data_IF_816972153585
#
_entry.id   IF_816972153585
#
_cell.length_a   1.000
_cell.length_b   1.000
_cell.length_c   1.000
_cell.angle_alpha   90.00
_cell.angle_beta   90.00
_cell.angle_gamma   90.00
#
_symmetry.space_group_name_H-M   'P 1'
#
loop_
_entity.id
_entity.type
_entity.pdbx_description
1 polymer ?
#
# COMPACT_ATOMS: atom_id res chain seq x y z
N UNK A 1 6.27 -16.66 -8.59
CA UNK A 1 7.30 -15.71 -8.69
C UNK A 1 6.26 -14.48 -8.07
N UNK A 2 6.67 -14.58 -6.70
CA UNK A 2 6.35 -13.37 -6.18
C UNK A 2 7.03 -12.96 -4.56
N UNK A 3 8.40 -13.13 -4.98
CA UNK A 3 9.80 -13.00 -3.35
C UNK A 3 10.34 -12.10 -3.89
N UNK A 4 9.96 -10.91 -4.18
CA UNK A 4 10.35 -9.82 -4.08
C UNK A 4 10.10 -8.99 -2.97
N UNK A 5 10.05 -9.43 -1.93
CA UNK A 5 10.05 -8.81 -0.68
C UNK A 5 10.77 -7.82 -0.57
N UNK A 6 10.68 -6.65 0.16
CA UNK A 6 11.06 -5.53 0.02
C UNK A 6 12.51 -5.97 0.42
N UNK A 7 13.66 -5.54 0.05
CA UNK A 7 15.03 -6.23 0.94
C UNK A 7 15.27 -5.31 2.35
N UNK A 8 15.03 -6.11 3.31
CA UNK A 8 15.76 -5.32 4.77
C UNK A 8 16.76 -5.12 4.90
N UNK A 9 16.91 -3.76 5.44
CA UNK A 9 18.20 -3.14 5.45
C UNK A 9 18.68 -2.92 3.87
N UNK A 10 18.59 -2.86 2.80
CA UNK A 10 19.06 -2.01 1.54
C UNK A 10 19.20 -0.82 2.04
N UNK A 11 20.41 -0.37 1.20
CA UNK A 11 20.99 1.31 1.12
C UNK A 11 19.80 1.93 0.63
N UNK A 12 18.67 1.62 -0.42
CA UNK A 12 17.67 2.20 -0.94
C UNK A 12 16.53 1.01 -1.08
N UNK A 13 15.44 1.32 -1.21
CA UNK A 13 14.47 0.45 -1.54
C UNK A 13 13.14 1.27 -1.64
N UNK A 14 12.29 1.26 -2.70
CA UNK A 14 10.92 1.74 -2.74
C UNK A 14 10.46 2.27 -1.66
N UNK A 15 9.92 3.59 -1.41
CA UNK A 15 9.34 3.79 -0.09
C UNK A 15 8.00 3.46 -0.03
N UNK A 16 6.87 3.04 1.11
CA UNK A 16 6.03 2.31 0.58
C UNK A 16 4.96 3.31 0.67
N UNK A 17 5.09 4.99 1.65
CA UNK A 17 4.27 6.34 1.10
C UNK A 17 4.11 6.60 0.14
N UNK A 18 5.74 6.92 -0.73
CA UNK A 18 5.52 7.60 -1.74
C UNK A 18 5.66 6.80 -3.19
N UNK A 19 6.61 6.01 -3.02
CA UNK A 19 6.75 4.98 -4.33
C UNK A 19 8.10 5.39 -5.02
N UNK A 20 8.46 5.88 -4.18
CA UNK A 20 9.85 6.49 -4.94
C UNK A 20 11.38 5.70 -4.31
N UNK A 21 12.02 5.31 -5.34
CA UNK A 21 13.43 4.45 -5.17
C UNK A 21 14.59 4.86 -3.98
N UNK A 22 14.48 4.99 -2.95
CA UNK A 22 15.31 6.34 -2.17
C UNK A 22 15.81 5.68 -0.86
N UNK A 23 16.86 6.29 -0.32
CA UNK A 23 17.10 5.92 0.43
C UNK A 23 16.13 5.71 2.50
N UNK A 24 16.77 5.18 3.07
CA UNK A 24 16.15 5.05 4.07
C UNK A 24 16.70 4.96 5.28
N UNK A 25 16.72 5.74 6.41
CA UNK A 25 17.76 6.13 7.73
C UNK A 25 16.95 4.87 8.83
N UNK A 26 17.74 4.22 9.09
CA UNK A 26 17.19 2.88 9.97
C UNK A 26 17.43 2.97 11.21
N UNK A 27 16.76 2.79 12.36
CA UNK A 27 16.99 2.46 13.55
C UNK A 27 16.46 1.62 14.58
N UNK A 28 16.98 1.74 15.50
CA UNK A 28 16.14 0.44 16.49
C UNK A 28 15.33 0.72 17.18
N UNK A 29 14.43 0.31 18.01
CA UNK A 29 13.14 1.29 18.46
C UNK A 29 13.44 0.66 20.18
N UNK A 30 13.66 1.73 21.03
CA UNK A 30 13.60 1.70 22.37
C UNK A 30 12.64 1.51 22.92
N UNK A 31 12.62 0.14 23.90
CA UNK A 31 11.66 0.10 25.34
C UNK A 31 12.17 1.12 26.20
N UNK A 32 10.86 2.17 26.45
CA UNK A 32 10.95 3.04 28.41
C UNK A 32 10.11 2.61 29.11
N UNK A 33 10.35 2.33 29.92
CA UNK A 33 9.60 2.15 31.53
C UNK A 33 8.73 3.37 32.16
N UNK A 34 7.91 3.15 32.04
CA UNK A 34 6.61 4.41 32.92
C UNK A 34 6.73 3.96 34.25
N UNK A 35 7.72 4.71 35.11
CA UNK A 35 6.97 4.71 36.30
C UNK A 35 6.23 5.23 37.46
N UNK A 36 5.54 5.44 38.33
CA UNK A 36 4.58 5.74 39.60
C UNK A 36 4.46 7.26 39.23
N UNK A 37 5.41 8.01 38.54
CA UNK A 37 6.60 9.88 38.75
C UNK A 37 6.25 10.18 37.61
N UNK A 38 5.93 9.62 36.76
CA UNK A 38 5.78 9.49 35.19
C UNK A 38 7.72 9.57 34.31
N UNK A 39 8.52 9.32 35.18
CA UNK A 39 9.57 9.23 34.61
C UNK A 39 10.22 8.10 33.58
N UNK A 40 10.17 8.20 32.21
CA UNK A 40 10.58 7.29 31.15
C UNK A 40 11.86 6.87 31.24
N UNK A 41 12.68 5.29 31.88
CA UNK A 41 14.16 5.43 31.68
C UNK A 41 14.04 4.09 30.78
N UNK A 42 15.50 3.89 30.14
CA UNK A 42 15.62 3.30 29.00
C UNK A 42 15.76 1.95 29.25
N UNK A 43 15.09 0.75 29.00
CA UNK A 43 14.96 -0.53 29.69
C UNK A 43 15.44 -1.20 28.40
N UNK A 44 15.34 -1.17 27.77
CA UNK A 44 16.34 -2.21 26.40
C UNK A 44 16.00 -1.75 24.62
N UNK A 45 16.37 -2.23 23.72
CA UNK A 45 15.63 -2.47 22.76
C UNK A 45 14.41 -3.55 22.33
N UNK A 46 13.50 -3.14 21.36
CA UNK A 46 12.68 -3.92 21.35
C UNK A 46 12.85 -4.52 20.59
N UNK A 47 13.53 -6.43 19.96
CA UNK A 47 14.18 -7.21 19.26
C UNK A 47 13.32 -7.11 18.01
N UNK A 48 13.60 -7.49 17.38
CA UNK A 48 13.42 -7.57 15.95
C UNK A 48 12.34 -6.53 14.97
N UNK A 49 12.19 -5.58 16.02
CA UNK A 49 11.23 -4.44 15.27
C UNK A 49 11.92 -2.98 15.08
N UNK A 50 11.99 -2.68 13.87
CA UNK A 50 12.65 -1.65 12.83
C UNK A 50 12.50 -0.81 12.74
N UNK A 51 12.63 0.63 13.07
CA UNK A 51 11.95 2.15 12.23
C UNK A 51 12.87 2.44 10.82
N UNK A 52 12.56 2.70 10.19
CA UNK A 52 12.70 3.13 8.88
C UNK A 52 12.23 4.73 8.20
N UNK A 53 12.87 5.49 8.29
CA UNK A 53 12.48 7.08 7.77
C UNK A 53 12.90 7.21 6.05
N UNK A 54 11.64 7.04 5.28
CA UNK A 54 11.87 7.86 4.05
C UNK A 54 13.08 8.91 3.74
N UNK A 55 13.97 8.61 3.11
CA UNK A 55 14.60 10.05 2.92
C UNK A 55 14.12 11.61 1.85
N UNK A 56 13.22 10.80 1.71
CA UNK A 56 11.90 11.67 0.38
C UNK A 56 10.75 12.27 1.07
N UNK A 57 10.00 12.04 1.35
CA UNK A 57 9.00 11.90 2.09
C UNK A 57 8.81 12.32 3.66
N UNK A 58 9.90 11.39 4.32
CA UNK A 58 10.20 11.76 5.96
C UNK A 58 9.15 10.75 6.24
N UNK A 59 8.27 10.12 6.03
CA UNK A 59 7.44 9.19 6.26
C UNK A 59 8.12 8.28 6.94
N UNK A 60 7.67 7.42 7.98
CA UNK A 60 8.31 6.02 8.55
C UNK A 60 7.47 5.22 8.34
N UNK A 61 8.48 4.04 8.16
CA UNK A 61 8.18 2.37 8.48
C UNK A 61 8.33 1.23 9.28
N UNK A 62 7.58 0.48 10.01
CA UNK A 62 7.64 -0.13 10.94
C UNK A 62 7.79 -1.92 10.35
N UNK A 63 9.11 -2.19 10.39
CA UNK A 63 9.39 -3.59 10.35
C UNK A 63 9.41 -4.24 11.72
N UNK A 64 8.69 -5.56 11.04
CA UNK A 64 8.94 -6.76 12.26
C UNK A 64 9.34 -8.12 11.38
N UNK A 65 10.66 -8.70 12.04
CA UNK A 65 10.90 -10.14 11.39
C UNK A 65 11.18 -9.70 9.97
N UNK A 66 12.08 -8.58 9.93
CA UNK A 66 11.76 -8.17 8.31
C UNK A 66 11.32 -7.99 7.32
N UNK A 67 9.54 -8.07 8.15
CA UNK A 67 8.99 -7.78 7.17
C UNK A 67 7.96 -6.16 7.33
N UNK A 68 7.63 -5.27 6.63
CA UNK A 68 6.85 -4.01 7.17
C UNK A 68 5.60 -4.34 7.75
N UNK A 69 5.47 -4.32 8.60
CA UNK A 69 3.70 -3.61 9.42
C UNK A 69 3.09 -2.67 9.29
N UNK A 70 4.11 -1.58 9.06
CA UNK A 70 3.52 -0.55 8.75
C UNK A 70 4.42 0.46 7.92
N UNK A 71 3.46 1.53 6.94
CA UNK A 71 1.95 1.52 6.52
C UNK A 71 1.78 -0.23 5.62
N UNK A 72 0.15 -0.44 5.87
CA UNK A 72 -0.22 -1.56 4.77
C UNK A 72 0.61 -1.51 3.47
N UNK A 73 1.49 -2.02 3.27
CA UNK A 73 1.97 -1.76 1.94
C UNK A 73 1.94 -2.43 0.53
N UNK A 74 1.44 -2.21 -0.11
CA UNK A 74 0.39 -2.73 -1.45
C UNK A 74 1.70 -2.65 -2.32
N UNK A 75 1.92 -3.45 -3.49
CA UNK A 75 2.68 -3.41 -4.61
C UNK A 75 1.95 -2.95 -5.42
N UNK A 76 0.83 -2.84 -5.37
CA UNK A 76 -0.36 -2.58 -6.52
C UNK A 76 -0.50 -0.68 -7.01
N UNK A 77 -0.24 -0.41 -8.28
CA UNK A 77 -0.16 0.56 -8.90
C UNK A 77 -0.95 2.08 -7.37
N UNK A 78 -0.55 2.94 -7.50
CA UNK A 78 -1.70 4.05 -7.06
C UNK A 78 -2.70 4.71 -8.36
N UNK A 79 -4.03 4.54 -7.92
CA UNK A 79 -4.89 5.38 -8.69
C UNK A 79 -4.34 6.64 -9.69
N UNK A 80 -4.73 6.76 -11.11
CA UNK A 80 -4.52 8.13 -12.03
C UNK A 80 -5.17 9.06 -11.29
N UNK A 81 -5.06 10.33 -11.59
CA UNK A 81 -5.50 11.50 -11.29
C UNK A 81 -6.76 11.57 -11.68
N UNK A 82 -6.63 11.16 -13.15
CA UNK A 82 -8.45 11.35 -13.71
C UNK A 82 -9.39 10.40 -13.35
N UNK A 83 -8.78 9.14 -12.01
CA UNK A 83 -9.40 8.10 -11.88
C UNK A 83 -11.30 8.51 -11.21
N UNK A 84 -12.09 8.64 -11.43
CA UNK A 84 -13.63 9.13 -10.95
C UNK A 84 -13.51 8.63 -9.38
N UNK A 85 -14.27 9.65 -8.56
CA UNK A 85 -14.11 8.87 -7.24
C UNK A 85 -14.36 7.51 -6.56
N UNK A 86 -16.04 7.49 -7.29
CA UNK A 86 -16.17 6.05 -7.17
C UNK A 86 -15.56 4.47 -7.74
N UNK A 87 -14.75 4.78 -8.33
CA UNK A 87 -13.86 3.93 -8.90
C UNK A 87 -12.77 3.94 -8.24
N UNK A 88 -12.13 4.79 -7.74
CA UNK A 88 -10.74 5.42 -7.01
C UNK A 88 -10.76 4.57 -5.41
N UNK A 89 -12.15 4.95 -5.19
CA UNK A 89 -12.35 4.31 -3.46
C UNK A 89 -12.18 3.00 -3.80
N UNK A 90 -13.01 1.88 -4.88
CA UNK A 90 -13.30 0.36 -4.86
C UNK A 90 -11.59 0.09 -5.51
N UNK A 91 -10.89 1.48 -6.44
CA UNK A 91 -9.35 0.58 -6.49
C UNK A 91 -8.68 0.53 -5.69
N UNK A 92 -8.63 1.53 -4.59
CA UNK A 92 -7.65 1.82 -3.06
C UNK A 92 -8.05 0.39 -2.54
N UNK A 93 -9.72 0.23 -2.21
CA UNK A 93 -9.74 -0.90 -1.41
C UNK A 93 -9.08 -2.51 -2.31
N UNK A 94 -9.15 -3.01 -3.36
CA UNK A 94 -8.91 -3.33 -3.67
C UNK A 94 -6.90 -3.41 -3.76
N UNK A 95 -6.46 -2.80 -4.02
CA UNK A 95 -4.81 -2.17 -3.59
C UNK A 95 -4.73 -2.68 -2.03
N UNK A 96 -4.98 -2.32 -1.26
CA UNK A 96 -5.39 -2.53 0.17
C UNK A 96 -5.39 -4.21 0.59
N UNK A 97 -6.16 -4.76 0.16
CA UNK A 97 -6.45 -6.25 0.13
C UNK A 97 -5.77 -7.29 -0.47
N UNK A 98 -5.23 -7.39 -1.49
CA UNK A 98 -4.38 -7.59 -2.73
C UNK A 98 -3.46 -8.33 -1.93
N UNK A 99 -2.41 -8.01 -1.08
CA UNK A 99 -1.59 -9.04 -0.46
C UNK A 99 -1.76 -10.03 0.51
N UNK A 100 -3.11 -9.87 1.35
CA UNK A 100 -3.79 -10.71 2.12
C UNK A 100 -4.95 -11.84 1.36
N UNK A 101 -5.94 -10.82 0.41
CA UNK A 101 -6.58 -12.11 -0.17
C UNK A 101 -6.59 -11.32 -2.17
N UNK A 102 -5.41 -12.22 -2.89
CA UNK A 102 -5.57 -11.80 -4.38
C UNK A 102 -7.02 -12.25 -5.01
N UNK A 103 -7.57 -13.34 -4.48
CA UNK A 103 -9.19 -13.71 -4.71
C UNK A 103 -9.97 -12.75 -4.55
N UNK A 104 -9.98 -11.74 -3.40
CA UNK A 104 -11.33 -10.75 -3.01
C UNK A 104 -10.77 -9.21 -3.33
N UNK A 105 -9.19 -8.90 -3.90
CA UNK A 105 -8.74 -8.10 -4.56
C UNK A 105 -9.33 -7.98 -5.79
N UNK A 106 -9.02 -9.68 -6.88
CA UNK A 106 -9.80 -9.36 -7.78
C UNK A 106 -11.05 -9.30 -8.03
N UNK A 107 -12.19 -9.24 -7.18
CA UNK A 107 -13.36 -9.11 -6.98
C UNK A 107 -13.63 -7.86 -7.12
N UNK A 108 -12.95 -7.07 -6.42
CA UNK A 108 -12.94 -5.58 -6.15
C UNK A 108 -12.61 -5.01 -7.60
N UNK A 109 -11.54 -5.44 -7.83
CA UNK A 109 -10.91 -4.62 -9.45
C UNK A 109 -12.00 -4.91 -10.31
N UNK A 110 -13.01 -6.24 -10.47
CA UNK A 110 -13.63 -6.49 -11.33
C UNK A 110 -15.15 -5.26 -11.13
N UNK A 111 -15.69 -4.88 -10.11
CA UNK A 111 -16.37 -3.97 -9.63
C UNK A 111 -15.87 -2.56 -9.93
N UNK A 112 -14.50 -2.15 -9.63
CA UNK A 112 -14.21 -0.91 -10.29
C UNK A 112 -14.19 -0.79 -12.02
N UNK A 113 -13.94 -2.11 -12.07
CA UNK A 113 -14.04 -1.78 -14.03
C UNK A 113 -15.53 -1.42 -13.85
N UNK A 114 -16.34 -2.43 -13.67
CA UNK A 114 -17.95 -1.99 -13.33
C UNK A 114 -18.40 -0.18 -13.88
N UNK A 115 -17.98 -0.23 -12.43
CA UNK A 115 -18.23 1.40 -12.07
C UNK A 115 -17.31 2.55 -13.34
N UNK A 116 -16.09 2.05 -13.66
CA UNK A 116 -15.60 3.15 -14.85
C UNK A 116 -16.30 2.71 -16.26
N UNK A 117 -16.82 1.71 -16.02
CA UNK A 117 -17.77 1.53 -17.67
C UNK A 117 -19.01 2.17 -17.49
N UNK A 118 -19.76 2.21 -16.19
CA UNK A 118 -21.30 3.23 -15.95
C UNK A 118 -20.68 4.63 -16.13
N UNK A 119 -19.48 5.28 -15.79
CA UNK A 119 -19.43 6.59 -15.56
C UNK A 119 -18.76 7.23 -17.03
N UNK A 120 -18.37 6.20 -18.08
CA UNK A 120 -18.30 6.33 -19.53
C UNK A 120 -19.06 6.22 -20.34
N UNK A 121 -20.30 6.07 -19.85
CA UNK A 121 -22.13 6.26 -20.03
C UNK A 121 -22.75 5.31 -21.02
N UNK A 122 -21.57 3.77 -20.68
CA UNK A 122 -22.28 2.84 -21.31
C UNK A 122 -22.83 1.89 -20.40
N UNK A 123 -24.61 1.75 -20.97
CA UNK A 123 -25.58 1.09 -20.55
C UNK A 123 -25.44 -0.58 -20.36
N UNK A 124 -24.94 -0.97 -21.10
CA UNK A 124 -24.67 -2.47 -21.09
C UNK A 124 -24.50 -3.39 -19.80
N UNK A 125 -24.78 -4.48 -19.60
CA UNK A 125 -25.37 -5.07 -18.40
C UNK A 125 -23.68 -6.52 -18.45
N UNK A 126 -23.77 -6.21 -20.02
CA UNK A 126 -22.73 -7.68 -20.15
C UNK A 126 -21.13 -6.77 -20.76
N UNK A 127 -20.05 -6.98 -19.19
CA UNK A 127 -19.23 -6.76 -18.91
C UNK A 127 -18.13 -6.46 -20.72
N UNK A 128 -18.11 -7.92 -21.40
CA UNK A 128 -17.35 -8.07 -22.23
C UNK A 128 -18.02 -6.99 -23.80
N UNK A 129 -19.21 -6.90 -23.51
CA UNK A 129 -19.93 -5.98 -24.86
C UNK A 129 -20.00 -4.97 -24.28
N UNK A 130 -19.74 -4.32 -22.98
CA UNK A 130 -19.42 -2.66 -22.79
C UNK A 130 -18.31 -2.30 -22.79
N UNK A 131 -17.24 -3.57 -22.24
CA UNK A 131 -15.56 -2.93 -23.01
C UNK A 131 -15.73 -2.85 -24.61
N UNK A 132 -16.47 -3.89 -25.39
CA UNK A 132 -16.38 -3.72 -26.94
C UNK A 132 -16.62 -2.34 -27.55
N UNK A 133 -18.05 -2.08 -27.05
CA UNK A 133 -18.69 -0.79 -27.24
C UNK A 133 -17.92 0.56 -26.67
N UNK A 134 -17.10 0.68 -26.16
CA UNK A 134 -16.35 1.79 -25.57
C UNK A 134 -15.09 1.53 -26.33
N UNK A 135 -14.42 0.52 -26.51
CA UNK A 135 -13.42 0.49 -27.83
C UNK A 135 -13.68 1.20 -29.38
N UNK A 136 -15.07 0.14 -29.91
CA UNK A 136 -15.28 1.46 -31.03
C UNK A 136 -15.74 2.81 -30.65
N UNK A 137 -16.13 3.30 -29.72
CA UNK A 137 -16.94 4.81 -29.69
C UNK A 137 -14.99 5.32 -29.30
N UNK A 138 -14.20 4.79 -29.07
CA UNK A 138 -12.88 6.21 -28.64
C UNK A 138 -11.81 5.82 -29.30
#
# INVERSE_FOLDING_TARGET
>A
MLEKMLDFKTKTFNCPHCETHTKHKWCYLAKGGISENGFNYYVGFVPDLIFGLCSHCNNFTLWLNEKIVYPHFSLAPQPTEDMPLGVKETFLEAREIVMKSPRAASALLRLSLQKLIKHLGEKSRNLETAVSNLVDNG
#
